data_IF_974693620299
#
_entry.id   IF_974693620299
#
_cell.length_a   1.000
_cell.length_b   1.000
_cell.length_c   1.000
_cell.angle_alpha   90.00
_cell.angle_beta   90.00
_cell.angle_gamma   90.00
#
_symmetry.space_group_name_H-M   'P 1'
#
loop_
_entity.id
_entity.type
_entity.pdbx_description
1 polymer ?
#
# COMPACT_ATOMS: atom_id res chain seq x y z
N UNK A 1 -8.39 -5.10 -10.02
CA UNK A 1 -8.33 -5.89 -9.04
C UNK A 1 -8.92 -6.54 -8.29
N UNK A 2 -10.40 -5.76 -7.29
CA UNK A 2 -11.21 -6.31 -6.87
C UNK A 2 -11.51 -7.78 -7.41
N UNK A 3 -12.25 -7.34 -8.70
CA UNK A 3 -13.40 -8.36 -9.52
C UNK A 3 -12.25 -9.61 -9.75
N UNK A 4 -11.06 -9.18 -9.95
CA UNK A 4 -9.99 -10.51 -10.24
C UNK A 4 -9.81 -11.50 -9.21
N UNK A 5 -10.08 -10.90 -7.82
CA UNK A 5 -9.86 -11.37 -6.37
C UNK A 5 -11.42 -12.31 -6.32
N UNK A 6 -12.16 -11.99 -6.89
CA UNK A 6 -13.76 -12.89 -6.84
C UNK A 6 -13.48 -14.22 -6.98
N UNK A 7 -12.95 -14.04 -7.92
CA UNK A 7 -12.67 -15.57 -8.44
C UNK A 7 -11.84 -16.45 -7.29
N UNK A 8 -11.38 -18.02 -7.90
CA UNK A 8 -10.41 -18.68 -7.17
C UNK A 8 -8.55 -18.34 -7.29
N UNK A 9 -8.51 -17.52 -7.95
CA UNK A 9 -7.33 -16.76 -7.62
C UNK A 9 -7.01 -15.66 -7.13
N UNK A 10 -6.03 -15.66 -5.64
CA UNK A 10 -5.40 -14.92 -5.37
C UNK A 10 -4.58 -13.98 -6.10
N UNK A 11 -4.74 -12.40 -6.35
CA UNK A 11 -4.18 -11.89 -7.06
C UNK A 11 -3.85 -10.74 -6.35
N UNK A 12 -2.44 -10.19 -6.85
CA UNK A 12 -1.55 -9.35 -6.08
C UNK A 12 -1.19 -7.97 -7.18
N UNK A 13 -1.10 -7.01 -6.54
CA UNK A 13 -0.89 -5.48 -7.38
C UNK A 13 0.54 -5.26 -6.85
N UNK A 14 0.97 -4.23 -8.20
CA UNK A 14 2.39 -3.82 -8.04
C UNK A 14 1.89 -2.55 -8.83
N UNK A 15 2.67 -1.80 -8.05
CA UNK A 15 3.02 -0.38 -9.25
C UNK A 15 4.79 0.03 -9.39
N UNK A 16 4.38 -0.13 -10.73
CA UNK A 16 5.65 0.42 -11.23
C UNK A 16 5.44 1.89 -12.18
N UNK A 17 6.64 2.61 -11.87
CA UNK A 17 6.82 3.90 -12.35
C UNK A 17 7.07 3.63 -13.77
N UNK A 18 6.47 3.51 -15.09
CA UNK A 18 6.82 3.96 -16.16
C UNK A 18 7.28 5.35 -16.95
N UNK A 19 8.86 4.97 -16.42
CA UNK A 19 10.07 6.07 -17.12
C UNK A 19 10.23 5.79 -18.62
N UNK A 20 9.45 6.18 -19.32
CA UNK A 20 9.60 6.19 -20.68
C UNK A 20 10.20 7.44 -20.62
N UNK A 21 11.44 8.21 -20.99
CA UNK A 21 12.11 9.76 -21.22
C UNK A 21 11.68 9.79 -22.57
N UNK A 22 10.27 10.09 -22.71
CA UNK A 22 10.35 10.78 -24.55
C UNK A 22 9.20 11.56 -24.65
N UNK A 23 9.01 12.83 -24.02
CA UNK A 23 8.01 14.01 -24.44
C UNK A 23 9.20 14.88 -25.60
N UNK A 24 9.28 14.57 -26.76
CA UNK A 24 9.55 15.98 -27.95
C UNK A 24 8.14 16.49 -27.67
N UNK A 25 8.37 17.47 -27.07
CA UNK A 25 7.43 18.32 -26.78
C UNK A 25 7.81 19.82 -26.32
N UNK A 26 7.56 20.46 -27.74
CA UNK A 26 7.85 22.40 -27.92
C UNK A 26 8.89 23.01 -27.57
N UNK A 27 9.19 23.01 -29.10
CA UNK A 27 10.60 23.92 -30.01
C UNK A 27 10.86 25.06 -29.22
N UNK A 28 10.20 25.50 -28.33
CA UNK A 28 10.56 27.14 -28.01
C UNK A 28 10.37 27.32 -25.53
N UNK A 29 10.17 26.38 -25.15
CA UNK A 29 10.60 26.32 -23.76
C UNK A 29 11.03 24.67 -23.38
N UNK A 30 12.42 24.79 -22.41
CA UNK A 30 13.18 23.80 -22.35
C UNK A 30 12.28 23.20 -20.92
N UNK A 31 11.14 22.48 -21.34
CA UNK A 31 10.90 21.44 -19.64
C UNK A 31 11.66 20.79 -19.62
N UNK A 32 12.63 21.05 -18.10
CA UNK A 32 13.26 19.69 -17.94
C UNK A 32 12.82 18.45 -17.76
N UNK A 33 13.28 17.39 -18.40
CA UNK A 33 12.54 15.78 -18.14
C UNK A 33 13.10 16.04 -17.18
N UNK A 34 12.09 14.92 -16.32
CA UNK A 34 12.28 14.51 -14.50
C UNK A 34 13.38 13.88 -14.28
N UNK A 35 14.61 13.80 -13.51
CA UNK A 35 15.59 12.86 -13.27
C UNK A 35 14.87 11.04 -13.28
N UNK A 36 15.38 10.22 -13.60
CA UNK A 36 15.24 8.38 -13.00
C UNK A 36 15.35 8.78 -11.78
N UNK A 37 16.07 9.13 -10.94
CA UNK A 37 15.72 9.02 -9.76
C UNK A 37 14.43 9.93 -9.00
N UNK A 38 14.05 10.93 -9.84
CA UNK A 38 12.33 11.49 -9.53
C UNK A 38 11.69 10.25 -9.81
N UNK A 39 11.51 10.35 -10.78
CA UNK A 39 10.23 9.48 -11.37
C UNK A 39 10.33 7.57 -10.73
N UNK A 40 11.74 7.08 -10.35
CA UNK A 40 11.36 6.18 -9.91
C UNK A 40 11.20 6.33 -7.84
N UNK A 41 11.11 7.53 -7.12
CA UNK A 41 10.27 7.80 -6.19
C UNK A 41 9.18 7.94 -6.07
N UNK A 42 8.83 8.03 -7.09
CA UNK A 42 6.75 8.49 -7.79
C UNK A 42 5.88 7.92 -6.63
N UNK A 43 6.55 6.76 -6.84
CA UNK A 43 5.58 5.15 -6.25
C UNK A 43 6.71 4.34 -6.45
N UNK A 44 6.28 3.64 -5.14
CA UNK A 44 7.13 2.50 -4.27
C UNK A 44 6.09 1.31 -3.65
N UNK A 45 7.05 0.04 -4.18
CA UNK A 45 6.39 -1.02 -3.03
C UNK A 45 7.14 -1.50 -2.38
N UNK A 46 6.68 -1.34 -0.81
CA UNK A 46 7.01 -1.17 0.38
C UNK A 46 6.90 -2.45 0.61
N UNK A 47 8.49 -3.49 0.68
CA UNK A 47 8.27 -5.04 1.22
C UNK A 47 8.24 -5.36 2.88
N UNK A 48 7.58 -6.20 3.17
CA UNK A 48 7.52 -6.27 4.42
C UNK A 48 8.34 -7.79 5.04
N UNK A 49 9.16 -7.21 5.41
CA UNK A 49 10.37 -8.92 5.73
C UNK A 49 10.19 -8.67 7.50
N UNK A 50 10.11 -10.04 7.84
CA UNK A 50 10.47 -10.62 9.17
C UNK A 50 11.69 -10.93 9.92
N UNK A 51 12.66 -10.42 8.81
CA UNK A 51 14.06 -10.41 9.16
C UNK A 51 14.35 -8.97 8.69
N UNK A 52 16.16 -8.52 9.23
CA UNK A 52 16.59 -7.33 8.23
C UNK A 52 17.47 -8.54 7.28
N UNK A 53 17.34 -7.63 6.20
CA UNK A 53 18.74 -7.93 4.92
C UNK A 53 20.10 -7.88 5.93
N UNK A 54 20.66 -9.18 5.27
CA UNK A 54 21.82 -9.32 5.77
C UNK A 54 23.10 -8.98 5.46
N UNK A 55 22.89 -8.84 3.97
CA UNK A 55 23.96 -7.94 2.93
C UNK A 55 24.38 -9.12 2.51
N UNK A 56 23.78 -10.55 2.64
CA UNK A 56 24.03 -12.01 1.48
C UNK A 56 23.49 -12.05 0.21
N UNK A 57 23.54 -12.21 -0.49
CA UNK A 57 23.17 -12.17 -1.94
C UNK A 57 22.01 -12.74 -2.03
N UNK A 58 22.47 -14.04 -1.91
CA UNK A 58 21.21 -15.50 -2.19
C UNK A 58 20.45 -15.31 -0.80
N UNK A 59 20.85 -15.39 0.07
CA UNK A 59 19.55 -15.22 1.29
C UNK A 59 18.71 -14.03 0.99
N UNK A 60 19.36 -12.97 1.28
CA UNK A 60 18.32 -11.78 0.82
C UNK A 60 17.52 -11.35 -0.19
N UNK A 61 18.13 -12.05 -1.51
CA UNK A 61 17.35 -12.61 -2.50
C UNK A 61 16.28 -13.24 -2.36
N UNK A 62 16.51 -14.15 -2.09
CA UNK A 62 15.19 -15.10 -1.51
C UNK A 62 14.13 -14.48 -0.63
N UNK A 63 14.08 -13.94 0.42
CA UNK A 63 13.56 -13.23 1.41
C UNK A 63 12.96 -12.22 0.73
N UNK A 64 13.10 -11.41 -0.38
CA UNK A 64 13.07 -10.29 -1.02
C UNK A 64 11.99 -11.09 -1.93
N UNK A 65 12.18 -12.39 -3.25
CA UNK A 65 11.16 -12.74 -3.93
C UNK A 65 10.30 -13.07 -3.20
N UNK A 66 10.38 -14.32 -1.96
CA UNK A 66 9.43 -15.14 -1.22
C UNK A 66 8.34 -13.65 -0.72
N UNK A 67 8.85 -12.94 -0.54
CA UNK A 67 7.75 -11.40 -0.53
C UNK A 67 7.04 -11.31 -1.00
N UNK A 68 7.56 -10.64 -2.35
CA UNK A 68 7.16 -10.17 -3.50
C UNK A 68 5.67 -11.45 -3.91
N UNK A 69 6.57 -12.99 -4.42
CA UNK A 69 5.64 -13.32 -4.75
C UNK A 69 4.27 -14.05 -3.66
N UNK A 70 4.69 -14.14 -2.34
CA UNK A 70 3.60 -13.90 -1.54
C UNK A 70 2.48 -12.38 -1.36
N UNK A 71 2.59 -11.21 -2.20
CA UNK A 71 1.98 -10.16 -1.87
C UNK A 71 2.57 -9.27 -0.71
N UNK A 72 3.62 -9.79 -0.11
CA UNK A 72 3.67 -9.34 1.74
C UNK A 72 4.46 -7.86 1.47
N UNK A 73 3.74 -6.49 1.02
CA UNK A 73 4.16 -5.36 0.19
C UNK A 73 2.81 -4.62 0.37
N UNK A 74 3.27 -2.74 0.31
CA UNK A 74 2.30 -2.49 0.15
C UNK A 74 2.56 -1.66 -1.22
N UNK A 75 1.78 -0.91 -1.84
CA UNK A 75 2.13 0.50 -2.58
C UNK A 75 2.00 1.81 -1.88
N UNK A 76 2.97 2.97 -2.37
CA UNK A 76 2.59 4.05 -2.07
C UNK A 76 3.40 5.42 -3.09
N UNK A 77 2.23 6.46 -3.18
CA UNK A 77 2.86 7.38 -3.82
C UNK A 77 3.96 8.15 -2.89
N UNK A 78 4.66 7.85 -2.75
CA UNK A 78 5.76 8.24 -1.49
C UNK A 78 6.40 9.82 -1.79
N UNK A 79 5.94 10.48 -3.31
CA UNK A 79 5.82 12.11 -3.54
C UNK A 79 4.92 12.52 -2.71
N UNK A 80 3.66 11.91 -2.65
CA UNK A 80 3.14 12.95 -1.95
C UNK A 80 2.72 12.48 -0.36
N UNK A 81 3.54 11.95 0.36
CA UNK A 81 3.71 11.47 1.91
C UNK A 81 4.44 10.52 2.32
N UNK A 82 5.58 10.68 3.59
CA UNK A 82 6.33 9.45 3.73
C UNK A 82 5.62 8.45 4.05
N UNK A 83 5.51 7.30 3.57
CA UNK A 83 5.00 6.18 4.24
C UNK A 83 5.67 5.12 5.54
N UNK A 84 6.95 5.80 6.00
CA UNK A 84 8.24 5.20 6.81
C UNK A 84 6.88 4.98 8.08
N UNK A 85 6.51 4.15 8.84
CA UNK A 85 5.96 4.38 9.90
C UNK A 85 4.50 3.00 9.85
N UNK A 86 4.41 3.40 8.54
CA UNK A 86 3.21 2.79 8.16
C UNK A 86 3.20 0.96 8.25
N UNK A 87 1.43 0.44 9.59
CA UNK A 87 1.79 -0.59 9.47
C UNK A 87 0.26 -1.18 9.34
N UNK A 88 0.33 -2.52 8.81
CA UNK A 88 -1.00 -3.06 8.76
C UNK A 88 -0.69 -4.19 8.97
N UNK A 89 -1.68 -5.51 9.71
CA UNK A 89 -1.61 -6.57 9.73
C UNK A 89 -2.67 -6.86 10.50
N UNK A 90 -3.09 -8.25 10.45
CA UNK A 90 -4.18 -8.93 11.46
C UNK A 90 -3.63 -9.41 12.39
N UNK A 91 -4.32 -9.46 13.57
CA UNK A 91 -3.77 -10.37 14.80
C UNK A 91 -5.23 -11.43 14.96
N UNK A 92 -4.33 -12.77 15.22
CA UNK A 92 -5.25 -13.49 15.60
C UNK A 92 -4.87 -14.81 17.20
N UNK A 93 -5.55 -14.43 18.29
CA UNK A 93 -5.41 -15.02 19.26
C UNK A 93 -4.54 -13.85 19.60
N UNK A 94 -3.49 -14.47 20.81
CA UNK A 94 -2.38 -13.76 21.44
C UNK A 94 -1.15 -13.12 20.74
N UNK A 95 -1.23 -13.72 19.55
CA UNK A 95 0.15 -13.50 19.08
C UNK A 95 0.37 -13.94 17.74
N UNK A 96 -0.64 -14.72 16.82
CA UNK A 96 -0.26 -14.21 15.18
C UNK A 96 -0.11 -13.62 14.81
N UNK A 97 1.05 -12.76 14.63
CA UNK A 97 0.46 -10.92 13.28
C UNK A 97 0.64 -11.99 11.88
N UNK A 98 -0.53 -11.69 11.18
CA UNK A 98 -0.47 -12.16 9.70
C UNK A 98 -0.23 -10.50 8.77
N UNK A 99 0.56 -10.50 7.53
CA UNK A 99 0.81 -9.62 7.18
C UNK A 99 -0.20 -9.73 6.03
N UNK A 100 -0.43 -8.63 5.13
CA UNK A 100 -1.10 -8.76 3.52
C UNK A 100 -0.27 -9.31 2.53
N UNK A 101 -1.09 -10.00 1.36
CA UNK A 101 -0.40 -11.10 0.52
C UNK A 101 -0.06 -12.11 0.61
N UNK A 102 -0.09 -12.53 1.97
CA UNK A 102 -0.06 -13.80 2.12
C UNK A 102 -1.68 -14.43 2.12
N UNK A 103 -1.99 -15.73 1.27
CA UNK A 103 -2.95 -16.73 1.47
C UNK A 103 -3.05 -17.08 2.65
N UNK A 104 -3.16 -15.86 4.27
CA UNK A 104 -3.09 -16.62 5.32
C UNK A 104 -4.22 -16.93 4.98
N UNK A 105 -4.62 -18.50 5.47
CA UNK A 105 -6.16 -18.93 5.78
C UNK A 105 -6.44 -18.35 7.43
N UNK A 106 -6.62 -17.45 7.29
CA UNK A 106 -7.14 -16.81 8.72
C UNK A 106 -8.51 -16.62 8.40
N UNK A 107 -9.01 -18.11 9.11
CA UNK A 107 -10.43 -17.63 9.71
C UNK A 107 -10.41 -16.63 10.45
N UNK A 108 -12.28 -16.11 10.05
CA UNK A 108 -12.78 -15.07 10.84
C UNK A 108 -13.28 -15.74 12.35
N UNK A 109 -13.00 -15.03 13.15
CA UNK A 109 -12.88 -13.51 13.64
C UNK A 109 -11.40 -13.20 13.64
N UNK A 110 -11.06 -12.03 13.20
CA UNK A 110 -9.33 -11.49 13.09
C UNK A 110 -9.71 -9.91 12.94
N UNK A 111 -8.95 -9.64 14.24
CA UNK A 111 -8.68 -7.70 14.66
C UNK A 111 -7.73 -7.46 13.77
N UNK A 112 -8.27 -6.54 12.41
CA UNK A 112 -7.09 -6.18 11.68
C UNK A 112 -6.76 -4.37 12.70
N UNK A 113 -5.24 -4.38 12.87
CA UNK A 113 -4.70 -3.24 13.29
C UNK A 113 -4.15 -2.41 11.89
N UNK A 114 -4.17 -1.26 11.88
CA UNK A 114 -3.94 0.21 10.86
C UNK A 114 -3.13 1.01 12.01
N UNK A 115 -1.73 1.33 11.10
CA UNK A 115 -0.99 2.60 11.76
C UNK A 115 -0.59 3.38 10.82
N UNK A 116 -0.82 4.44 10.67
CA UNK A 116 -0.25 5.67 9.74
C UNK A 116 0.81 6.67 10.67
N UNK A 117 1.91 7.00 9.89
CA UNK A 117 3.02 7.33 9.68
C UNK A 117 3.03 8.51 11.12
N UNK A 118 3.15 8.57 12.14
CA UNK A 118 2.94 9.50 13.68
C UNK A 118 3.55 10.94 12.98
N UNK A 119 3.99 11.26 11.79
CA UNK A 119 4.59 12.61 11.65
C UNK A 119 4.12 12.90 10.39
N UNK A 120 2.96 12.61 10.19
CA UNK A 120 1.89 12.72 8.82
C UNK A 120 2.06 14.65 9.13
N UNK A 121 2.18 15.30 7.49
CA UNK A 121 1.91 16.64 7.67
C UNK A 121 0.54 17.43 7.43
N UNK A 122 0.13 16.05 6.83
CA UNK A 122 -1.43 16.77 6.19
C UNK A 122 -2.50 15.46 6.64
N UNK A 123 -3.99 16.07 7.19
CA UNK A 123 -4.74 14.84 6.98
C UNK A 123 -5.11 13.62 5.99
N UNK A 124 -5.15 12.69 6.49
CA UNK A 124 -5.61 11.35 5.89
C UNK A 124 -6.76 10.91 6.00
N UNK A 125 -7.10 9.71 5.52
CA UNK A 125 -8.35 9.21 5.17
C UNK A 125 -8.11 7.94 4.59
N UNK A 126 -8.78 7.02 5.83
CA UNK A 126 -8.60 5.01 5.54
C UNK A 126 -9.65 4.69 4.88
N UNK A 127 -9.67 4.14 3.90
CA UNK A 127 -11.03 3.31 3.62
C UNK A 127 -10.38 1.56 3.42
N UNK A 128 -11.01 0.82 4.01
CA UNK A 128 -11.39 -0.26 4.49
C UNK A 128 -12.13 -0.96 3.12
N UNK A 129 -11.21 -1.29 2.57
CA UNK A 129 -12.28 -2.12 1.24
C UNK A 129 -12.42 -3.77 1.46
N UNK A 130 -14.00 -3.88 1.55
CA UNK A 130 -14.05 -5.78 1.52
C UNK A 130 -15.00 -6.09 -0.15
N UNK A 131 -14.28 -7.13 -0.67
CA UNK A 131 -14.51 -7.43 -1.98
C UNK A 131 -15.11 -6.18 -3.49
N UNK A 132 -13.99 -5.29 -2.76
CA UNK A 132 -14.26 -4.22 -3.94
C UNK A 132 -15.39 -3.19 -3.60
N UNK A 133 -15.68 -3.52 -2.11
CA UNK A 133 -17.15 -2.91 -1.86
C UNK A 133 -16.21 -1.93 -0.51
N UNK A 134 -16.68 -0.22 -0.05
CA UNK A 134 -16.20 0.53 0.86
C UNK A 134 -16.99 -0.62 2.24
N UNK A 135 -16.05 -0.80 3.51
CA UNK A 135 -16.70 -1.71 4.36
C UNK A 135 -16.41 -0.61 5.82
N UNK A 136 -15.57 0.09 5.97
CA UNK A 136 -15.54 1.43 6.40
C UNK A 136 -14.45 2.48 6.07
N UNK A 137 -14.55 3.75 6.91
CA UNK A 137 -13.85 4.92 6.51
C UNK A 137 -13.91 5.62 7.73
N UNK A 138 -12.49 5.99 7.61
CA UNK A 138 -12.20 6.76 9.09
C UNK A 138 -10.75 7.69 9.21
N UNK A 139 -10.91 8.98 9.61
CA UNK A 139 -9.96 9.96 9.40
C UNK A 139 -8.92 9.57 10.89
N UNK A 140 -8.61 8.61 11.27
CA UNK A 140 -7.90 8.42 12.66
C UNK A 140 -6.85 7.78 11.68
N UNK A 141 -5.55 8.17 12.43
CA UNK A 141 -4.26 7.26 12.07
C UNK A 141 -4.09 6.03 12.64
N UNK A 142 -4.92 6.03 13.96
CA UNK A 142 -4.47 4.62 14.06
C UNK A 142 -5.80 3.46 14.65
N UNK A 143 -6.07 2.46 14.32
CA UNK A 143 -7.49 1.63 13.67
C UNK A 143 -7.38 0.12 14.24
N UNK A 144 -8.31 -0.02 14.51
CA UNK A 144 -8.03 -1.63 15.26
C UNK A 144 -9.58 -1.92 15.01
N UNK A 145 -9.67 -3.21 13.99
CA UNK A 145 -11.35 -3.25 13.89
C UNK A 145 -11.52 -4.55 13.44
N UNK A 146 -12.60 -5.31 14.02
CA UNK A 146 -13.01 -6.73 14.04
C UNK A 146 -13.42 -7.14 12.95
N UNK A 147 -12.44 -8.27 11.84
CA UNK A 147 -13.58 -8.39 10.82
C UNK A 147 -13.50 -9.83 11.12
N UNK A 148 -15.34 -9.85 11.22
CA UNK A 148 -15.77 -10.59 11.68
C UNK A 148 -16.51 -12.13 10.26
N UNK A 149 -16.66 -11.45 9.65
CA UNK A 149 -17.12 -11.66 8.23
C UNK A 149 -15.44 -12.25 7.03
N UNK A 150 -15.77 -13.23 6.38
CA UNK A 150 -15.14 -13.32 5.34
C UNK A 150 -14.89 -12.57 4.28
N UNK A 151 -14.24 -12.70 3.70
CA UNK A 151 -13.66 -12.09 2.18
C UNK A 151 -12.63 -11.18 2.35
N UNK A 152 -12.09 -10.97 1.12
CA UNK A 152 -10.95 -9.99 1.07
C UNK A 152 -10.95 -8.84 1.11
N UNK A 153 -9.80 -8.03 2.44
CA UNK A 153 -10.06 -6.84 2.65
C UNK A 153 -8.62 -6.14 2.18
N UNK A 154 -8.87 -5.07 1.97
CA UNK A 154 -8.25 -3.99 1.44
C UNK A 154 -7.17 -2.84 1.69
N UNK A 155 -6.91 -2.06 2.64
CA UNK A 155 -6.90 -0.96 2.85
C UNK A 155 -6.29 0.10 1.68
N UNK A 156 -7.03 1.19 1.52
CA UNK A 156 -6.66 2.59 0.84
C UNK A 156 -6.65 3.50 1.65
N UNK A 157 -5.36 4.19 1.47
CA UNK A 157 -5.11 5.71 2.51
C UNK A 157 -4.76 6.43 1.79
N UNK A 158 -5.91 7.68 1.61
CA UNK A 158 -5.98 8.84 0.77
C UNK A 158 -4.95 10.17 1.77
N UNK A 159 -4.08 11.05 1.26
CA UNK A 159 -3.59 11.95 1.75
C UNK A 159 -3.89 13.27 1.15
N UNK A 160 -4.65 14.51 1.87
CA UNK A 160 -4.75 15.80 1.43
C UNK A 160 -3.51 16.49 1.20
N UNK A 161 -3.65 16.59 0.14
CA UNK A 161 -2.65 17.38 -1.09
C UNK A 161 -2.95 18.69 -1.11
N UNK A 162 -2.03 19.72 -0.88
CA UNK A 162 -2.55 21.46 -1.15
C UNK A 162 -2.07 21.53 -2.67
N UNK A 163 -3.00 22.01 -3.49
CA UNK A 163 -2.95 22.42 -4.74
C UNK A 163 -2.78 24.30 -4.72
N UNK A 164 -2.28 24.58 -5.85
CA UNK A 164 -2.15 26.20 -6.05
C UNK A 164 -3.87 26.47 -6.56
N UNK A 165 -3.88 27.73 -6.24
CA UNK A 165 -5.32 28.41 -6.57
C UNK A 165 -5.79 27.88 -7.75
N UNK A 166 -7.07 27.35 -8.22
CA UNK A 166 -8.23 27.83 -7.13
C UNK A 166 -8.72 26.60 -6.15
N UNK A 167 -8.36 25.73 -6.33
CA UNK A 167 -8.69 24.33 -5.55
C UNK A 167 -8.27 23.74 -3.85
N UNK A 168 -7.34 25.12 -3.68
CA UNK A 168 -6.31 24.58 -2.25
C UNK A 168 -6.08 23.30 -1.74
N UNK A 169 -6.66 22.51 -1.99
CA UNK A 169 -6.18 21.17 -1.69
C UNK A 169 -7.12 20.20 -2.48
N UNK A 170 -6.74 18.73 -2.39
CA UNK A 170 -7.20 17.81 -3.35
C UNK A 170 -6.95 16.63 -2.12
N UNK A 171 -7.97 15.50 -1.97
CA UNK A 171 -7.88 13.89 -1.98
C UNK A 171 -6.99 13.51 -2.70
N UNK A 172 -6.40 12.82 -2.24
CA UNK A 172 -5.02 11.80 -3.54
C UNK A 172 -5.14 11.01 -2.95
N UNK A 173 -4.88 9.55 -3.58
CA UNK A 173 -4.63 8.02 -3.15
C UNK A 173 -3.02 8.52 -2.97
N UNK A 174 -2.82 7.74 -1.79
CA UNK A 174 -1.60 7.40 -0.99
C UNK A 174 -0.60 6.46 -1.21
N UNK A 175 -1.79 5.22 0.08
CA UNK A 175 -1.30 3.85 0.46
C UNK A 175 -2.43 3.01 -0.62
N UNK A 176 -1.88 1.96 -1.08
CA UNK A 176 -2.30 0.53 -1.40
C UNK A 176 -1.73 -0.36 -0.98
N UNK A 177 -2.72 -1.45 0.11
CA UNK A 177 -2.08 -2.88 0.92
C UNK A 177 -2.73 -4.22 -0.44
N UNK A 178 -1.39 -4.64 -0.55
CA UNK A 178 -1.86 -6.44 -0.80
C UNK A 178 -3.64 -6.57 -0.09
N UNK A 179 -4.55 -7.05 -0.46
CA UNK A 179 -5.25 -7.98 0.17
C UNK A 179 -5.10 -8.73 1.09
N UNK A 180 -5.53 -8.80 2.13
CA UNK A 180 -6.12 -9.64 3.54
C UNK A 180 -7.16 -10.67 3.15
N UNK A 181 -6.80 -11.72 2.78
CA UNK A 181 -7.58 -12.23 2.67
C UNK A 181 -8.34 -13.40 3.95
N UNK A 182 -9.48 -13.59 4.04
CA UNK A 182 -10.07 -13.95 4.95
C UNK A 182 -10.88 -14.91 4.80
N UNK A 183 -11.15 -16.26 5.12
CA UNK A 183 -12.21 -17.31 4.97
C UNK A 183 -13.16 -18.10 6.59
#
# INVERSE_FOLDING_TARGET
>A
WDQLNKGDRYTIGFVGNEAEALAKVFKKYPIEVPSYRFMFNVATNHILLKSELTGEFLSDKRKIQSALENGQFYMSYDYLAKPVGFEAYLEKGLEKIVAMGKNANVSAPAELTINLPSNLTAPSKIAIMKDGQVFMTTNSNRVKVDLTVPGDYRIEVQTKVPLPAPDHARWMPWIYTNPFSIR
#
